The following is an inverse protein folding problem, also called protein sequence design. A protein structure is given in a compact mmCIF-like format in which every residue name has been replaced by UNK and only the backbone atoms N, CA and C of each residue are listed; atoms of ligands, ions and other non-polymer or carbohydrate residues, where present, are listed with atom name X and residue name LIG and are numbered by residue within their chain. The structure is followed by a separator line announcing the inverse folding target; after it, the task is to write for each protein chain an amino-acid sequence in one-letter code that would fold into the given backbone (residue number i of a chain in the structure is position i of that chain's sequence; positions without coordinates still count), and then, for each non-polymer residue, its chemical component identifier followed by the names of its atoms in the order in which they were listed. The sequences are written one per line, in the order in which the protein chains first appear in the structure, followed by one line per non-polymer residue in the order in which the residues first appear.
data_IF_345734488240
#
_entry.id   IF_345734488240
#
_cell.length_a   1.000
_cell.length_b   1.000
_cell.length_c   1.000
_cell.angle_alpha   90.00
_cell.angle_beta   90.00
_cell.angle_gamma   90.00
#
_symmetry.space_group_name_H-M   'P 1'
#
loop_
_entity.id
_entity.type
_entity.pdbx_description
1 polymer ?
2 non-polymer ?
3 water ?
#
# COMPACT_ATOMS: atom_id res chain seq x y z
N UNK A 3 -28.29 5.22 -13.76
CA UNK A 3 -26.89 5.54 -13.51
C UNK A 3 -26.56 7.02 -13.72
N UNK A 4 -27.29 7.67 -14.63
CA UNK A 4 -27.02 9.07 -14.96
C UNK A 4 -27.18 9.98 -13.76
N UNK A 5 -28.02 9.58 -12.81
CA UNK A 5 -28.24 10.41 -11.62
C UNK A 5 -27.17 10.29 -10.55
N UNK A 6 -26.26 9.32 -10.68
CA UNK A 6 -25.21 9.14 -9.68
C UNK A 6 -23.89 8.79 -10.38
N UNK A 7 -23.35 9.72 -11.18
CA UNK A 7 -22.20 9.43 -12.05
C UNK A 7 -20.89 9.18 -11.33
N UNK A 8 -20.83 9.48 -10.03
CA UNK A 8 -19.67 9.09 -9.23
C UNK A 8 -19.57 7.57 -9.10
N UNK A 9 -20.68 6.86 -9.22
CA UNK A 9 -20.67 5.38 -9.19
C UNK A 9 -20.37 4.88 -10.60
N UNK A 10 -19.55 3.84 -10.73
CA UNK A 10 -19.21 3.36 -12.06
C UNK A 10 -18.82 1.90 -12.07
N UNK A 11 -18.62 1.39 -13.29
CA UNK A 11 -18.28 -0.01 -13.52
C UNK A 11 -16.77 -0.12 -13.67
N UNK A 12 -16.20 -1.23 -13.23
CA UNK A 12 -14.75 -1.48 -13.33
C UNK A 12 -14.53 -2.69 -14.25
N UNK A 13 -13.53 -2.58 -15.12
CA UNK A 13 -13.03 -3.70 -15.91
C UNK A 13 -11.58 -3.91 -15.52
N UNK A 14 -11.16 -5.17 -15.42
CA UNK A 14 -9.75 -5.47 -15.21
C UNK A 14 -9.41 -6.87 -15.70
N UNK A 15 -8.11 -7.16 -15.78
CA UNK A 15 -7.65 -8.48 -16.20
C UNK A 15 -6.63 -9.04 -15.24
N UNK A 16 -6.55 -10.37 -15.18
CA UNK A 16 -5.51 -11.07 -14.45
C UNK A 16 -5.00 -12.21 -15.33
N UNK A 17 -4.09 -13.02 -14.81
CA UNK A 17 -3.65 -14.23 -15.51
C UNK A 17 -4.81 -15.21 -15.76
N UNK A 18 -5.88 -15.06 -14.99
CA UNK A 18 -7.06 -15.94 -15.10
C UNK A 18 -8.12 -15.44 -16.09
N UNK A 19 -7.90 -14.25 -16.67
CA UNK A 19 -8.82 -13.72 -17.67
C UNK A 19 -9.30 -12.31 -17.39
N UNK A 20 -10.46 -11.97 -17.96
CA UNK A 20 -11.08 -10.65 -17.82
C UNK A 20 -12.21 -10.68 -16.80
N UNK A 21 -12.24 -9.65 -15.95
CA UNK A 21 -13.19 -9.57 -14.85
C UNK A 21 -13.84 -8.19 -14.78
N UNK A 22 -14.90 -8.10 -13.99
CA UNK A 22 -15.62 -6.85 -13.80
C UNK A 22 -15.90 -6.62 -12.30
N UNK A 23 -15.98 -5.35 -11.92
CA UNK A 23 -16.24 -4.95 -10.54
C UNK A 23 -17.01 -3.63 -10.59
N UNK A 24 -17.08 -2.94 -9.45
CA UNK A 24 -17.72 -1.63 -9.37
C UNK A 24 -16.81 -0.74 -8.52
N UNK A 25 -17.05 0.57 -8.56
CA UNK A 25 -16.29 1.51 -7.74
C UNK A 25 -17.03 2.82 -7.64
N UNK A 26 -16.45 3.77 -6.90
CA UNK A 26 -17.11 5.03 -6.66
C UNK A 26 -16.11 6.15 -6.45
N UNK A 27 -16.32 7.28 -7.12
CA UNK A 27 -15.47 8.46 -6.91
C UNK A 27 -15.73 9.04 -5.52
N UNK A 28 -14.67 9.10 -4.72
CA UNK A 28 -14.73 9.71 -3.39
C UNK A 28 -13.92 11.00 -3.40
N UNK A 29 -14.39 11.99 -2.66
CA UNK A 29 -13.72 13.30 -2.62
C UNK A 29 -12.26 13.11 -2.24
N UNK A 30 -11.35 13.72 -3.01
CA UNK A 30 -9.92 13.54 -2.77
C UNK A 30 -9.12 14.76 -3.18
N UNK A 31 -8.04 15.03 -2.46
CA UNK A 31 -7.14 16.12 -2.86
C UNK A 31 -6.67 15.96 -4.31
N UNK A 32 -6.34 14.73 -4.72
CA UNK A 32 -5.83 14.54 -6.08
C UNK A 32 -6.92 14.50 -7.15
N UNK A 33 -8.19 14.55 -6.73
CA UNK A 33 -9.33 14.58 -7.64
C UNK A 33 -9.40 13.35 -8.57
N UNK A 34 -8.75 12.27 -8.16
CA UNK A 34 -8.51 11.14 -9.04
C UNK A 34 -8.78 9.78 -8.39
N UNK A 35 -9.48 9.77 -7.26
CA UNK A 35 -9.53 8.57 -6.43
C UNK A 35 -10.90 7.92 -6.41
N UNK A 36 -10.92 6.63 -6.71
CA UNK A 36 -12.13 5.81 -6.52
C UNK A 36 -11.91 4.75 -5.43
N UNK A 37 -12.97 4.53 -4.65
CA UNK A 37 -13.00 3.46 -3.66
C UNK A 37 -13.52 2.21 -4.33
N UNK A 38 -12.91 1.09 -3.96
CA UNK A 38 -13.34 -0.20 -4.48
C UNK A 38 -12.96 -1.29 -3.47
N UNK A 39 -13.10 -2.55 -3.85
CA UNK A 39 -12.67 -3.67 -3.00
C UNK A 39 -11.22 -4.01 -3.30
N UNK A 40 -10.50 -4.48 -2.29
CA UNK A 40 -9.13 -4.97 -2.50
C UNK A 40 -9.08 -6.04 -3.57
N UNK A 41 -10.03 -6.98 -3.56
CA UNK A 41 -9.99 -8.07 -4.51
C UNK A 41 -10.31 -7.64 -5.94
N UNK A 42 -10.77 -6.41 -6.12
CA UNK A 42 -10.99 -5.86 -7.47
C UNK A 42 -9.73 -5.28 -8.07
N UNK A 43 -8.65 -5.20 -7.29
CA UNK A 43 -7.40 -4.69 -7.87
C UNK A 43 -6.14 -5.44 -7.45
N UNK A 44 -6.30 -6.47 -6.61
CA UNK A 44 -5.16 -7.28 -6.18
C UNK A 44 -5.63 -8.69 -5.84
N UNK A 45 -4.82 -9.69 -6.23
CA UNK A 45 -5.18 -11.10 -6.05
C UNK A 45 -5.36 -11.54 -4.60
N UNK A 46 -4.66 -10.86 -3.69
CA UNK A 46 -4.56 -11.34 -2.32
C UNK A 46 -3.33 -12.21 -2.13
N UNK A 47 -3.35 -13.06 -1.10
CA UNK A 47 -2.13 -13.77 -0.66
C UNK A 47 -1.33 -14.43 -1.78
N UNK A 48 -0.08 -13.98 -1.94
CA UNK A 48 0.86 -14.55 -2.92
C UNK A 48 0.62 -14.16 -4.36
N UNK A 49 -0.36 -13.29 -4.61
CA UNK A 49 -0.71 -12.87 -5.95
C UNK A 49 -0.13 -11.52 -6.33
N UNK A 50 -0.69 -10.92 -7.38
CA UNK A 50 -0.19 -9.64 -7.90
C UNK A 50 -1.33 -8.67 -8.19
N UNK A 51 -0.98 -7.47 -8.68
CA UNK A 51 -2.01 -6.47 -8.99
C UNK A 51 -2.78 -6.81 -10.25
N UNK A 52 -4.03 -6.37 -10.31
CA UNK A 52 -4.83 -6.46 -11.51
C UNK A 52 -4.17 -5.65 -12.62
N UNK A 53 -4.41 -6.06 -13.86
CA UNK A 53 -3.90 -5.35 -15.02
C UNK A 53 -5.03 -4.65 -15.74
N UNK A 54 -4.71 -3.53 -16.36
CA UNK A 54 -5.66 -2.76 -17.17
C UNK A 54 -6.97 -2.44 -16.45
N UNK A 55 -6.82 -2.02 -15.20
CA UNK A 55 -7.94 -1.55 -14.39
C UNK A 55 -8.48 -0.27 -15.00
N UNK A 56 -9.77 -0.31 -15.33
CA UNK A 56 -10.44 0.84 -15.96
C UNK A 56 -11.76 1.11 -15.25
N UNK A 57 -12.08 2.39 -15.08
CA UNK A 57 -13.28 2.83 -14.39
C UNK A 57 -14.17 3.60 -15.35
N UNK A 58 -15.45 3.24 -15.39
CA UNK A 58 -16.42 3.86 -16.29
C UNK A 58 -17.54 4.52 -15.48
N UNK A 59 -17.40 5.83 -15.21
CA UNK A 59 -18.44 6.53 -14.43
C UNK A 59 -19.79 6.49 -15.14
N UNK A 60 -20.85 6.24 -14.38
CA UNK A 60 -22.22 6.29 -14.91
C UNK A 60 -22.45 5.32 -16.07
N UNK A 61 -21.70 4.23 -16.09
CA UNK A 61 -21.90 3.17 -17.09
C UNK A 61 -23.39 2.78 -17.17
N UNK A 62 -23.90 2.61 -18.40
CA UNK A 62 -25.30 2.27 -18.64
C UNK A 62 -25.40 1.67 -20.02
N UNK A 63 -25.37 0.34 -20.09
CA UNK A 63 -25.28 -0.38 -21.39
C UNK A 63 -24.17 0.21 -22.26
N UNK A 64 -23.01 0.42 -21.63
CA UNK A 64 -21.86 1.03 -22.28
C UNK A 64 -21.38 2.26 -21.53
N UNK A 65 -20.21 2.76 -21.91
CA UNK A 65 -19.69 3.96 -21.27
C UNK A 65 -20.64 5.13 -21.42
N UNK A 66 -20.56 6.06 -20.47
CA UNK A 66 -21.34 7.28 -20.54
C UNK A 66 -20.50 8.35 -21.24
N UNK A 67 -21.03 9.56 -21.26
CA UNK A 67 -20.31 10.71 -21.80
C UNK A 67 -18.98 10.97 -21.06
N UNK A 68 -18.86 10.44 -19.84
CA UNK A 68 -17.64 10.64 -19.05
C UNK A 68 -16.49 9.74 -19.48
N UNK A 69 -16.81 8.75 -20.31
CA UNK A 69 -15.80 7.88 -20.87
C UNK A 69 -15.24 6.88 -19.89
N UNK A 70 -14.02 6.44 -20.16
CA UNK A 70 -13.38 5.34 -19.43
C UNK A 70 -12.02 5.81 -18.95
N UNK A 71 -11.68 5.50 -17.70
CA UNK A 71 -10.51 6.06 -17.04
C UNK A 71 -9.56 4.98 -16.54
N UNK A 72 -8.32 4.99 -17.02
CA UNK A 72 -7.34 3.98 -16.62
C UNK A 72 -6.72 4.31 -15.27
N UNK A 73 -6.45 3.27 -14.47
CA UNK A 73 -5.73 3.46 -13.22
C UNK A 73 -4.25 3.74 -13.43
N UNK A 74 -3.70 4.62 -12.60
CA UNK A 74 -2.26 4.84 -12.54
C UNK A 74 -1.63 4.21 -11.30
N UNK A 75 -2.32 4.31 -10.17
CA UNK A 75 -1.87 3.67 -8.92
C UNK A 75 -3.00 2.89 -8.30
N UNK A 76 -2.81 1.58 -8.18
CA UNK A 76 -3.71 0.73 -7.41
C UNK A 76 -3.17 0.69 -5.98
N UNK A 77 -4.04 1.03 -5.02
CA UNK A 77 -3.65 1.16 -3.61
C UNK A 77 -4.47 0.18 -2.78
N UNK A 78 -3.88 -0.98 -2.54
CA UNK A 78 -4.51 -2.05 -1.79
C UNK A 78 -4.22 -1.92 -0.28
N UNK A 79 -5.15 -2.40 0.56
CA UNK A 79 -4.83 -2.53 1.96
C UNK A 79 -3.71 -3.55 2.13
N UNK A 80 -2.91 -3.39 3.18
CA UNK A 80 -1.80 -4.30 3.44
C UNK A 80 -2.32 -5.69 3.78
N UNK A 81 -3.39 -5.75 4.57
CA UNK A 81 -3.87 -7.05 5.03
C UNK A 81 -4.51 -7.83 3.90
N UNK A 82 -5.20 -7.14 2.99
CA UNK A 82 -5.72 -7.83 1.81
C UNK A 82 -4.57 -8.36 0.93
N UNK A 83 -3.64 -7.48 0.57
CA UNK A 83 -2.55 -7.87 -0.34
C UNK A 83 -1.70 -9.02 0.18
N UNK A 84 -1.46 -9.00 1.48
CA UNK A 84 -0.52 -9.92 2.08
C UNK A 84 -1.18 -11.23 2.52
N UNK A 85 -2.46 -11.18 2.89
CA UNK A 85 -3.08 -12.34 3.55
C UNK A 85 -4.51 -12.65 3.05
N UNK A 86 -5.07 -11.83 2.17
CA UNK A 86 -6.46 -12.01 1.72
C UNK A 86 -7.44 -11.83 2.87
N UNK A 87 -7.11 -10.93 3.79
CA UNK A 87 -7.91 -10.71 5.00
C UNK A 87 -9.17 -9.92 4.65
N UNK A 88 -10.32 -10.58 4.73
CA UNK A 88 -11.58 -9.92 4.37
C UNK A 88 -11.96 -8.77 5.29
N UNK A 89 -11.40 -8.72 6.50
CA UNK A 89 -11.66 -7.53 7.33
C UNK A 89 -11.16 -6.25 6.68
N UNK A 90 -10.25 -6.40 5.70
CA UNK A 90 -9.67 -5.25 5.03
C UNK A 90 -9.77 -5.34 3.52
N UNK A 91 -10.88 -5.89 3.03
CA UNK A 91 -11.08 -6.00 1.58
C UNK A 91 -11.61 -4.67 1.03
N UNK A 92 -10.80 -3.62 1.17
CA UNK A 92 -11.08 -2.31 0.59
C UNK A 92 -9.79 -1.81 -0.06
N UNK A 93 -9.94 -0.85 -0.96
CA UNK A 93 -8.81 -0.34 -1.72
C UNK A 93 -9.22 0.92 -2.44
N UNK A 94 -8.23 1.59 -3.00
CA UNK A 94 -8.49 2.80 -3.77
C UNK A 94 -7.68 2.73 -5.04
N UNK A 95 -8.24 3.23 -6.13
CA UNK A 95 -7.49 3.34 -7.38
C UNK A 95 -7.39 4.81 -7.73
N UNK A 96 -6.16 5.23 -8.03
CA UNK A 96 -5.89 6.60 -8.46
C UNK A 96 -5.80 6.60 -9.99
N UNK A 97 -6.70 7.37 -10.61
CA UNK A 97 -6.88 7.33 -12.05
C UNK A 97 -6.07 8.37 -12.79
N UNK A 98 -5.88 8.12 -14.07
CA UNK A 98 -5.21 9.03 -14.98
C UNK A 98 -5.90 10.39 -15.03
N UNK A 99 -5.15 11.37 -15.52
CA UNK A 99 -5.65 12.67 -15.87
C UNK A 99 -5.66 12.75 -17.40
N UNK A 100 -6.75 13.27 -17.97
CA UNK A 100 -6.90 13.34 -19.42
C UNK A 100 -6.80 14.78 -19.88
N UNK A 101 -5.69 15.13 -20.52
CA UNK A 101 -5.47 16.48 -21.03
C UNK A 101 -5.70 17.53 -19.96
N UNK A 102 -5.19 17.24 -18.77
CA UNK A 102 -5.33 18.12 -17.62
C UNK A 102 -6.60 17.90 -16.80
N UNK A 103 -7.52 17.07 -17.28
CA UNK A 103 -8.80 16.86 -16.57
C UNK A 103 -8.77 15.61 -15.69
N UNK A 104 -9.02 15.81 -14.41
CA UNK A 104 -9.14 14.70 -13.47
C UNK A 104 -10.57 14.16 -13.45
N UNK A 105 -10.74 12.93 -12.97
CA UNK A 105 -12.06 12.31 -13.02
C UNK A 105 -13.08 13.09 -12.17
N UNK A 106 -12.65 13.63 -11.04
CA UNK A 106 -13.55 14.38 -10.18
C UNK A 106 -13.97 15.70 -10.84
N UNK A 107 -13.04 16.31 -11.57
CA UNK A 107 -13.34 17.53 -12.33
C UNK A 107 -14.27 17.22 -13.51
N UNK A 108 -14.03 16.10 -14.16
CA UNK A 108 -14.87 15.64 -15.27
C UNK A 108 -16.31 15.45 -14.84
N UNK A 109 -16.49 14.70 -13.76
CA UNK A 109 -17.83 14.35 -13.31
C UNK A 109 -18.49 15.51 -12.53
N UNK A 110 -17.66 16.33 -11.89
CA UNK A 110 -18.15 17.55 -11.24
C UNK A 110 -18.62 17.32 -9.80
N UNK A 111 -18.45 16.10 -9.31
CA UNK A 111 -18.89 15.74 -7.97
C UNK A 111 -18.19 14.46 -7.52
N UNK A 112 -18.36 14.15 -6.24
CA UNK A 112 -17.77 12.97 -5.62
C UNK A 112 -18.50 12.73 -4.32
N UNK A 113 -18.45 11.50 -3.83
CA UNK A 113 -19.03 11.18 -2.53
C UNK A 113 -18.12 11.58 -1.39
N UNK A 114 -18.70 12.05 -0.27
CA UNK A 114 -17.90 12.14 0.93
C UNK A 114 -17.62 10.71 1.40
N UNK A 115 -16.61 10.56 2.26
CA UNK A 115 -16.27 9.23 2.79
C UNK A 115 -16.09 9.39 4.29
N UNK A 116 -16.57 8.39 5.04
CA UNK A 116 -16.60 8.44 6.51
C UNK A 116 -15.97 7.20 7.11
N UNK A 117 -15.33 7.38 8.25
CA UNK A 117 -14.63 6.30 8.95
C UNK A 117 -14.98 6.33 10.42
N UNK A 118 -14.77 5.19 11.09
CA UNK A 118 -14.99 5.10 12.54
C UNK A 118 -16.39 5.55 12.94
N UNK A 119 -17.35 5.08 12.17
CA UNK A 119 -18.76 5.33 12.41
C UNK A 119 -19.36 4.14 13.18
N UNK A 120 -20.55 4.32 13.78
CA UNK A 120 -21.15 3.19 14.49
C UNK A 120 -21.39 1.99 13.58
N UNK A 121 -21.36 0.81 14.19
CA UNK A 121 -21.84 -0.41 13.55
C UNK A 121 -23.36 -0.44 13.53
N UNK A 122 -23.93 -1.21 12.62
CA UNK A 122 -25.37 -1.46 12.61
C UNK A 122 -26.20 -0.33 12.04
N UNK A 123 -25.58 0.49 11.20
CA UNK A 123 -26.29 1.58 10.52
C UNK A 123 -27.08 1.07 9.30
N UNK A 124 -27.97 1.93 8.81
CA UNK A 124 -28.73 1.65 7.60
C UNK A 124 -27.94 2.13 6.38
N UNK A 125 -27.90 1.28 5.35
CA UNK A 125 -27.13 1.54 4.14
C UNK A 125 -27.94 1.39 2.88
N UNK A 126 -27.49 2.11 1.86
CA UNK A 126 -27.86 1.89 0.47
C UNK A 126 -26.58 1.52 -0.27
N UNK A 127 -26.55 0.30 -0.82
CA UNK A 127 -25.36 -0.22 -1.52
C UNK A 127 -25.65 -0.32 -3.00
N UNK A 128 -24.65 -0.04 -3.83
CA UNK A 128 -24.82 0.04 -5.28
C UNK A 128 -23.76 -0.76 -6.00
N UNK A 129 -24.08 -1.23 -7.20
CA UNK A 129 -23.07 -1.88 -8.01
C UNK A 129 -23.58 -2.28 -9.36
N UNK A 130 -22.69 -2.90 -10.14
CA UNK A 130 -22.98 -3.41 -11.46
C UNK A 130 -22.90 -4.94 -11.48
N UNK A 131 -23.89 -5.61 -10.89
CA UNK A 131 -23.85 -7.07 -10.86
C UNK A 131 -23.90 -7.62 -12.30
N UNK A 132 -23.13 -8.67 -12.56
CA UNK A 132 -22.94 -9.16 -13.91
C UNK A 132 -23.34 -10.62 -14.13
N UNK A 133 -23.62 -11.33 -13.05
CA UNK A 133 -24.10 -12.71 -13.17
C UNK A 133 -25.61 -12.77 -13.06
N UNK A 134 -26.22 -13.75 -13.75
CA UNK A 134 -27.67 -13.94 -13.75
C UNK A 134 -28.29 -13.80 -12.35
N UNK A 135 -29.44 -13.09 -12.23
CA UNK A 135 -30.31 -12.51 -13.26
C UNK A 135 -29.94 -11.07 -13.63
N UNK A 136 -28.65 -10.74 -13.53
CA UNK A 136 -28.16 -9.44 -13.92
C UNK A 136 -27.26 -9.59 -15.14
N UNK A 137 -27.03 -8.49 -15.86
CA UNK A 137 -26.30 -8.55 -17.12
C UNK A 137 -25.06 -7.68 -17.16
N UNK A 138 -24.75 -7.05 -16.03
CA UNK A 138 -23.54 -6.25 -15.92
C UNK A 138 -23.67 -4.84 -16.45
N UNK A 139 -24.82 -4.55 -17.06
CA UNK A 139 -25.01 -3.31 -17.80
C UNK A 139 -25.71 -2.22 -17.02
N UNK A 140 -26.25 -2.58 -15.86
CA UNK A 140 -27.17 -1.74 -15.09
C UNK A 140 -26.67 -1.48 -13.69
N UNK A 141 -26.99 -0.29 -13.19
CA UNK A 141 -26.75 0.03 -11.79
C UNK A 141 -27.89 -0.55 -10.96
N UNK A 142 -27.54 -1.40 -10.00
CA UNK A 142 -28.52 -1.95 -9.07
C UNK A 142 -28.20 -1.54 -7.64
N UNK A 143 -29.18 -1.71 -6.76
CA UNK A 143 -29.04 -1.31 -5.37
C UNK A 143 -29.62 -2.32 -4.40
N UNK A 144 -29.15 -2.21 -3.16
CA UNK A 144 -29.68 -2.97 -2.02
C UNK A 144 -29.78 -1.99 -0.88
N UNK A 145 -30.69 -2.24 0.05
CA UNK A 145 -30.94 -1.34 1.15
C UNK A 145 -31.26 -2.14 2.39
N UNK A 146 -30.69 -1.73 3.51
CA UNK A 146 -30.98 -2.42 4.75
C UNK A 146 -30.08 -2.04 5.89
N UNK A 147 -30.39 -2.58 7.06
CA UNK A 147 -29.61 -2.35 8.25
C UNK A 147 -28.51 -3.40 8.37
N UNK A 148 -27.30 -2.92 8.65
CA UNK A 148 -26.15 -3.82 8.80
C UNK A 148 -26.23 -4.61 10.10
N UNK A 149 -25.82 -5.87 10.01
CA UNK A 149 -25.63 -6.72 11.18
C UNK A 149 -24.21 -7.32 11.16
N UNK A 150 -23.81 -7.92 12.28
CA UNK A 150 -22.47 -8.46 12.43
C UNK A 150 -22.24 -9.71 11.59
N UNK A 151 -21.01 -9.86 11.12
CA UNK A 151 -20.57 -11.06 10.44
C UNK A 151 -20.90 -12.28 11.30
N UNK A 152 -21.67 -13.25 10.76
CA UNK A 152 -21.95 -14.46 11.55
C UNK A 152 -20.67 -15.22 11.92
N UNK A 153 -19.60 -14.99 11.18
CA UNK A 153 -18.32 -15.61 11.46
C UNK A 153 -17.53 -14.90 12.53
N UNK A 154 -18.01 -13.74 12.97
CA UNK A 154 -17.38 -13.05 14.08
C UNK A 154 -16.29 -12.06 13.73
N UNK A 155 -16.04 -11.85 12.44
CA UNK A 155 -15.08 -10.82 12.04
C UNK A 155 -15.75 -9.45 12.15
N UNK A 156 -14.97 -8.40 11.88
CA UNK A 156 -15.47 -7.03 11.96
C UNK A 156 -16.32 -6.61 10.75
N UNK A 157 -16.44 -7.48 9.74
CA UNK A 157 -17.30 -7.12 8.59
C UNK A 157 -18.77 -7.05 9.02
N UNK A 158 -19.58 -6.44 8.17
CA UNK A 158 -21.03 -6.36 8.40
C UNK A 158 -21.77 -6.82 7.17
N UNK A 159 -22.98 -7.33 7.37
CA UNK A 159 -23.80 -7.80 6.28
C UNK A 159 -25.10 -7.03 6.16
N UNK A 160 -25.56 -6.87 4.92
CA UNK A 160 -26.88 -6.32 4.66
C UNK A 160 -27.66 -7.23 3.71
N UNK A 161 -29.00 -7.21 3.78
CA UNK A 161 -29.77 -7.97 2.79
C UNK A 161 -29.52 -7.41 1.39
N UNK A 162 -29.15 -8.28 0.46
CA UNK A 162 -28.74 -7.83 -0.87
C UNK A 162 -28.63 -8.98 -1.84
N UNK A 163 -29.29 -8.85 -2.98
CA UNK A 163 -29.32 -9.92 -3.96
C UNK A 163 -28.31 -9.76 -5.10
N UNK A 164 -27.43 -8.74 -5.02
CA UNK A 164 -26.49 -8.50 -6.11
C UNK A 164 -25.42 -9.59 -6.21
N UNK A 165 -25.01 -9.85 -7.45
CA UNK A 165 -24.14 -10.97 -7.81
C UNK A 165 -22.73 -10.48 -8.20
N UNK A 166 -21.86 -11.41 -8.59
CA UNK A 166 -20.50 -11.07 -9.01
C UNK A 166 -20.50 -9.93 -10.01
N UNK A 167 -19.57 -9.00 -9.82
CA UNK A 167 -19.50 -7.75 -10.60
C UNK A 167 -19.86 -6.58 -9.72
N UNK A 168 -20.67 -6.82 -8.69
CA UNK A 168 -21.07 -5.77 -7.75
C UNK A 168 -19.97 -5.43 -6.75
N UNK A 169 -18.99 -6.33 -6.59
CA UNK A 169 -17.91 -6.07 -5.64
C UNK A 169 -17.26 -4.74 -5.93
N UNK A 170 -16.88 -4.06 -4.85
CA UNK A 170 -16.25 -2.76 -4.96
C UNK A 170 -17.25 -1.62 -4.98
N UNK A 171 -18.52 -1.93 -5.22
CA UNK A 171 -19.56 -0.90 -5.23
C UNK A 171 -19.74 -0.29 -3.86
N UNK A 172 -20.17 0.98 -3.81
CA UNK A 172 -20.21 1.72 -2.55
C UNK A 172 -21.38 1.36 -1.65
N UNK A 173 -21.12 1.40 -0.34
CA UNK A 173 -22.20 1.45 0.66
C UNK A 173 -22.28 2.89 1.15
N UNK A 174 -23.44 3.50 0.98
CA UNK A 174 -23.67 4.85 1.50
C UNK A 174 -24.53 4.78 2.75
N UNK A 175 -24.12 5.54 3.76
CA UNK A 175 -24.97 5.73 4.93
C UNK A 175 -26.30 6.35 4.51
N UNK A 176 -27.40 5.78 4.99
CA UNK A 176 -28.72 6.35 4.76
C UNK A 176 -29.39 5.89 3.48
N UNK A 177 -30.39 6.65 3.00
CA UNK A 177 -31.14 6.22 1.82
C UNK A 177 -30.71 6.98 0.59
N UNK A 178 -30.35 6.23 -0.45
CA UNK A 178 -29.97 6.81 -1.72
C UNK A 178 -28.48 6.90 -1.97
N UNK A 179 -28.11 7.54 -3.06
CA UNK A 179 -26.71 7.62 -3.51
C UNK A 179 -25.93 8.81 -2.96
N UNK A 180 -26.58 9.66 -2.16
CA UNK A 180 -25.99 10.95 -1.77
C UNK A 180 -25.26 11.00 -0.44
N UNK A 181 -25.40 9.96 0.38
CA UNK A 181 -24.76 9.93 1.69
C UNK A 181 -23.26 9.67 1.63
N UNK A 182 -22.61 9.69 2.80
CA UNK A 182 -21.18 9.40 2.88
C UNK A 182 -20.94 7.91 2.65
N UNK A 183 -19.92 7.61 1.84
CA UNK A 183 -19.52 6.23 1.67
C UNK A 183 -18.88 5.70 2.93
N UNK A 184 -19.27 4.50 3.34
CA UNK A 184 -18.78 3.96 4.59
C UNK A 184 -18.50 2.45 4.57
N UNK A 185 -18.57 1.85 3.38
CA UNK A 185 -18.05 0.50 3.15
C UNK A 185 -18.09 0.25 1.64
N UNK A 186 -17.87 -1.00 1.29
CA UNK A 186 -17.80 -1.41 -0.09
C UNK A 186 -18.38 -2.84 -0.16
N UNK A 187 -19.04 -3.20 -1.26
CA UNK A 187 -19.44 -4.60 -1.46
C UNK A 187 -18.21 -5.47 -1.53
N UNK A 188 -18.12 -6.49 -0.69
CA UNK A 188 -16.94 -7.34 -0.67
C UNK A 188 -17.17 -8.83 -0.96
N UNK A 189 -18.11 -9.46 -0.26
CA UNK A 189 -18.27 -10.90 -0.42
C UNK A 189 -19.60 -11.36 0.15
N UNK A 190 -19.97 -12.60 -0.21
CA UNK A 190 -21.02 -13.32 0.51
C UNK A 190 -20.48 -14.66 0.98
N UNK A 191 -21.34 -15.40 1.69
CA UNK A 191 -21.02 -16.78 2.04
C UNK A 191 -21.89 -17.72 1.24
N UNK A 192 -21.32 -18.86 0.86
CA UNK A 192 -22.05 -19.86 0.08
C UNK A 192 -23.33 -20.34 0.79
N UNK A 193 -23.31 -20.35 2.12
CA UNK A 193 -24.46 -20.85 2.91
C UNK A 193 -25.54 -19.79 3.13
N UNK A 194 -25.26 -18.55 2.74
CA UNK A 194 -26.13 -17.44 3.11
C UNK A 194 -26.53 -16.65 1.87
N UNK A 195 -27.56 -17.10 1.14
CA UNK A 195 -27.97 -16.34 -0.03
C UNK A 195 -28.46 -14.93 0.31
N UNK A 196 -28.24 -14.02 -0.63
CA UNK A 196 -28.80 -12.66 -0.55
C UNK A 196 -28.37 -11.84 0.67
N UNK A 197 -27.14 -12.04 1.14
CA UNK A 197 -26.54 -11.14 2.12
C UNK A 197 -25.17 -10.72 1.59
N UNK A 198 -24.95 -9.40 1.53
CA UNK A 198 -23.67 -8.85 1.11
C UNK A 198 -22.88 -8.36 2.32
N UNK A 199 -21.61 -8.74 2.39
CA UNK A 199 -20.74 -8.27 3.45
C UNK A 199 -19.79 -7.22 2.93
N UNK A 200 -19.55 -6.24 3.79
CA UNK A 200 -18.63 -5.16 3.50
C UNK A 200 -17.76 -4.90 4.69
N UNK A 201 -16.51 -4.51 4.46
CA UNK A 201 -15.59 -4.32 5.58
C UNK A 201 -15.90 -3.09 6.43
N UNK A 202 -15.51 -3.15 7.70
CA UNK A 202 -15.64 -1.98 8.55
C UNK A 202 -14.65 -0.89 8.10
N UNK A 203 -15.17 0.32 7.90
CA UNK A 203 -14.29 1.44 7.56
C UNK A 203 -13.78 2.07 8.85
N UNK A 204 -12.62 1.59 9.31
CA UNK A 204 -12.00 2.08 10.53
C UNK A 204 -10.75 2.89 10.24
N UNK A 205 -9.80 2.85 11.17
CA UNK A 205 -8.58 3.64 11.03
C UNK A 205 -7.66 3.12 9.93
N UNK A 206 -7.72 1.81 9.65
CA UNK A 206 -6.95 1.26 8.53
C UNK A 206 -7.43 1.85 7.22
N UNK A 207 -8.75 1.79 7.00
CA UNK A 207 -9.34 2.35 5.80
C UNK A 207 -9.08 3.86 5.74
N UNK A 208 -9.18 4.56 6.87
CA UNK A 208 -8.98 6.01 6.84
C UNK A 208 -7.55 6.38 6.43
N UNK A 209 -6.58 5.69 7.01
CA UNK A 209 -5.19 5.97 6.69
C UNK A 209 -4.82 5.55 5.26
N UNK A 210 -5.41 4.46 4.76
CA UNK A 210 -5.20 4.04 3.38
C UNK A 210 -5.80 5.11 2.44
N UNK A 211 -7.01 5.58 2.76
CA UNK A 211 -7.63 6.68 2.02
C UNK A 211 -6.80 7.97 2.05
N UNK A 212 -6.32 8.36 3.23
CA UNK A 212 -5.51 9.59 3.34
C UNK A 212 -4.32 9.50 2.38
N UNK A 213 -3.69 8.33 2.35
CA UNK A 213 -2.55 8.05 1.50
C UNK A 213 -2.91 8.01 0.01
N UNK A 214 -3.93 7.22 -0.36
CA UNK A 214 -4.30 7.09 -1.77
C UNK A 214 -4.74 8.41 -2.38
N UNK A 215 -5.50 9.18 -1.59
CA UNK A 215 -6.15 10.39 -2.08
C UNK A 215 -5.17 11.54 -2.32
N UNK A 216 -3.91 11.34 -1.91
CA UNK A 216 -2.86 12.37 -2.13
C UNK A 216 -1.78 11.91 -3.11
N UNK A 217 -1.94 10.68 -3.60
CA UNK A 217 -1.70 10.19 -4.97
C UNK A 217 -1.36 8.71 -5.29
N UNK A 218 -0.91 7.85 -4.36
CA UNK A 218 0.26 8.00 -3.52
C UNK A 218 0.63 6.58 -3.21
N UNK B 3 27.38 -3.56 15.04
CA UNK B 3 25.96 -3.80 15.06
C UNK B 3 25.37 -3.81 16.48
N UNK B 4 26.13 -4.33 17.44
CA UNK B 4 25.63 -4.43 18.82
C UNK B 4 25.27 -3.07 19.42
N UNK B 5 25.97 -2.03 18.96
CA UNK B 5 25.77 -0.66 19.42
C UNK B 5 24.59 0.06 18.73
N UNK B 6 24.19 -0.42 17.55
CA UNK B 6 23.05 0.14 16.81
C UNK B 6 22.16 -1.01 16.32
N UNK B 7 21.59 -1.78 17.26
CA UNK B 7 20.98 -3.07 16.91
C UNK B 7 19.65 -2.93 16.16
N UNK B 8 19.15 -1.69 16.04
CA UNK B 8 17.96 -1.43 15.23
C UNK B 8 18.21 -1.63 13.73
N UNK B 9 19.46 -1.44 13.31
CA UNK B 9 19.86 -1.68 11.92
C UNK B 9 20.06 -3.16 11.72
N UNK B 10 19.60 -3.70 10.61
CA UNK B 10 19.78 -5.13 10.36
C UNK B 10 19.79 -5.55 8.90
N UNK B 11 20.01 -6.84 8.69
CA UNK B 11 20.10 -7.41 7.36
C UNK B 11 18.76 -8.03 6.97
N UNK B 12 18.43 -7.97 5.68
CA UNK B 12 17.21 -8.56 5.15
C UNK B 12 17.53 -9.71 4.19
N UNK B 13 16.79 -10.81 4.32
CA UNK B 13 16.81 -11.91 3.35
C UNK B 13 15.42 -12.01 2.75
N UNK B 14 15.32 -12.25 1.44
CA UNK B 14 14.04 -12.51 0.80
C UNK B 14 14.22 -13.29 -0.48
N UNK B 15 13.09 -13.76 -1.03
CA UNK B 15 13.13 -14.52 -2.27
C UNK B 15 12.12 -13.99 -3.28
N UNK B 16 12.42 -14.20 -4.54
CA UNK B 16 11.46 -13.95 -5.61
C UNK B 16 11.51 -15.15 -6.55
N UNK B 17 10.75 -15.09 -7.63
CA UNK B 17 10.81 -16.12 -8.67
C UNK B 17 12.18 -16.24 -9.32
N UNK B 18 13.02 -15.21 -9.15
CA UNK B 18 14.34 -15.17 -9.75
C UNK B 18 15.47 -15.65 -8.84
N UNK B 19 15.17 -15.88 -7.56
CA UNK B 19 16.16 -16.40 -6.65
C UNK B 19 16.08 -15.86 -5.24
N UNK B 20 17.20 -15.96 -4.52
CA UNK B 20 17.29 -15.59 -3.11
C UNK B 20 18.25 -14.43 -2.97
N UNK B 21 17.79 -13.37 -2.32
CA UNK B 21 18.47 -12.08 -2.34
C UNK B 21 18.56 -11.46 -0.96
N UNK B 22 19.35 -10.39 -0.86
CA UNK B 22 19.55 -9.71 0.40
C UNK B 22 19.37 -8.20 0.27
N UNK B 23 19.01 -7.59 1.40
CA UNK B 23 18.87 -6.14 1.49
C UNK B 23 19.24 -5.74 2.92
N UNK B 24 18.88 -4.51 3.30
CA UNK B 24 19.06 -4.04 4.66
C UNK B 24 17.78 -3.32 5.09
N UNK B 25 17.65 -3.06 6.39
CA UNK B 25 16.48 -2.34 6.92
C UNK B 25 16.80 -1.80 8.30
N UNK B 26 15.82 -1.11 8.88
CA UNK B 26 16.01 -0.45 10.17
C UNK B 26 14.70 -0.37 10.94
N UNK B 27 14.72 -0.75 12.22
CA UNK B 27 13.56 -0.58 13.10
C UNK B 27 13.35 0.89 13.38
N UNK B 28 12.15 1.36 13.01
CA UNK B 28 11.76 2.73 13.27
C UNK B 28 10.65 2.77 14.33
N UNK B 29 10.68 3.81 15.14
CA UNK B 29 9.71 3.99 16.21
C UNK B 29 8.29 3.93 15.63
N UNK B 30 7.44 3.10 16.21
CA UNK B 30 6.12 2.84 15.63
C UNK B 30 5.11 2.40 16.67
N UNK B 31 3.83 2.69 16.43
CA UNK B 31 2.77 2.28 17.32
C UNK B 31 2.79 0.76 17.52
N UNK B 32 2.94 0.01 16.43
CA UNK B 32 2.88 -1.44 16.53
C UNK B 32 4.20 -2.07 16.96
N UNK B 33 5.27 -1.28 17.06
CA UNK B 33 6.57 -1.75 17.55
C UNK B 33 7.14 -2.89 16.70
N UNK B 34 6.64 -3.00 15.47
CA UNK B 34 6.93 -4.11 14.58
C UNK B 34 7.37 -3.66 13.19
N UNK B 35 7.71 -2.38 13.05
CA UNK B 35 7.89 -1.79 11.71
C UNK B 35 9.36 -1.51 11.42
N UNK B 36 9.82 -2.02 10.27
CA UNK B 36 11.14 -1.67 9.75
C UNK B 36 10.97 -0.89 8.44
N UNK B 37 11.81 0.13 8.29
CA UNK B 37 11.89 0.89 7.05
C UNK B 37 12.89 0.20 6.11
N UNK B 38 12.55 0.16 4.82
CA UNK B 38 13.44 -0.43 3.83
C UNK B 38 13.13 0.19 2.47
N UNK B 39 13.72 -0.35 1.40
CA UNK B 39 13.43 0.13 0.06
C UNK B 39 12.25 -0.64 -0.53
N UNK B 40 11.46 0.03 -1.35
CA UNK B 40 10.38 -0.63 -2.06
C UNK B 40 10.87 -1.83 -2.85
N UNK B 41 11.99 -1.66 -3.56
CA UNK B 41 12.51 -2.74 -4.41
C UNK B 41 12.98 -3.96 -3.60
N UNK B 42 13.14 -3.81 -2.28
CA UNK B 42 13.52 -4.92 -1.41
C UNK B 42 12.33 -5.78 -1.00
N UNK B 43 11.10 -5.33 -1.28
CA UNK B 43 9.94 -6.13 -0.91
C UNK B 43 8.88 -6.28 -1.99
N UNK B 44 9.08 -5.63 -3.13
CA UNK B 44 8.14 -5.72 -4.25
C UNK B 44 8.86 -5.52 -5.58
N UNK B 45 8.40 -6.23 -6.61
CA UNK B 45 9.05 -6.22 -7.91
C UNK B 45 8.99 -4.86 -8.62
N UNK B 46 7.98 -4.05 -8.30
CA UNK B 46 7.65 -2.90 -9.11
C UNK B 46 6.72 -3.34 -10.24
N UNK B 47 6.30 -2.40 -11.07
CA UNK B 47 5.36 -2.68 -12.18
C UNK B 47 4.24 -3.75 -11.95
N UNK B 48 3.44 -3.56 -10.91
CA UNK B 48 2.24 -4.38 -10.66
C UNK B 48 2.45 -5.85 -10.28
N UNK B 49 3.69 -6.22 -9.99
CA UNK B 49 4.02 -7.61 -9.73
C UNK B 49 3.68 -8.13 -8.35
N UNK B 50 4.39 -9.16 -7.95
CA UNK B 50 4.16 -9.76 -6.65
C UNK B 50 5.14 -9.23 -5.60
N UNK B 51 4.74 -9.41 -4.35
CA UNK B 51 5.60 -9.12 -3.24
C UNK B 51 6.71 -10.16 -3.14
N UNK B 52 7.81 -9.76 -2.54
CA UNK B 52 8.86 -10.68 -2.16
C UNK B 52 8.29 -11.74 -1.23
N UNK B 53 8.91 -12.91 -1.23
CA UNK B 53 8.52 -14.00 -0.33
C UNK B 53 9.59 -14.26 0.72
N UNK B 54 9.17 -14.81 1.85
CA UNK B 54 10.07 -15.15 2.93
C UNK B 54 11.00 -14.01 3.35
N UNK B 55 10.43 -12.80 3.44
CA UNK B 55 11.12 -11.62 3.93
C UNK B 55 11.46 -11.80 5.41
N UNK B 56 12.76 -11.82 5.72
CA UNK B 56 13.25 -12.00 7.08
C UNK B 56 14.19 -10.85 7.45
N UNK B 57 14.01 -10.30 8.65
CA UNK B 57 14.85 -9.23 9.15
C UNK B 57 15.71 -9.75 10.30
N UNK B 58 17.02 -9.48 10.25
CA UNK B 58 17.96 -9.90 11.28
C UNK B 58 18.59 -8.67 11.95
N UNK B 59 18.01 -8.20 13.08
CA UNK B 59 18.57 -7.03 13.74
C UNK B 59 19.97 -7.29 14.27
N UNK B 60 20.84 -6.31 14.12
CA UNK B 60 22.21 -6.39 14.64
C UNK B 60 23.00 -7.56 14.04
N UNK B 61 22.64 -7.96 12.82
CA UNK B 61 23.35 -9.01 12.10
C UNK B 61 24.84 -8.69 12.09
N UNK B 62 25.66 -9.71 12.33
CA UNK B 62 27.10 -9.53 12.34
C UNK B 62 27.72 -10.89 12.09
N UNK B 63 28.01 -11.20 10.84
CA UNK B 63 28.46 -12.53 10.44
C UNK B 63 27.50 -13.63 10.88
N UNK B 64 26.22 -13.27 10.93
CA UNK B 64 25.16 -14.17 11.34
C UNK B 64 24.18 -13.45 12.24
N UNK B 65 23.07 -14.11 12.54
CA UNK B 65 22.09 -13.51 13.42
C UNK B 65 22.68 -13.17 14.79
N UNK B 66 22.14 -12.14 15.44
CA UNK B 66 22.55 -11.78 16.78
C UNK B 66 21.68 -12.48 17.80
N UNK B 67 21.91 -12.19 19.09
CA UNK B 67 21.08 -12.71 20.16
C UNK B 67 19.60 -12.27 19.99
N UNK B 68 19.40 -11.21 19.22
CA UNK B 68 18.04 -10.72 18.92
C UNK B 68 17.26 -11.60 17.94
N UNK B 69 17.96 -12.50 17.25
CA UNK B 69 17.32 -13.48 16.37
C UNK B 69 16.88 -12.93 15.02
N UNK B 70 16.01 -13.67 14.34
CA UNK B 70 15.49 -13.27 13.03
C UNK B 70 13.96 -13.19 13.02
N UNK B 71 13.42 -12.27 12.23
CA UNK B 71 12.03 -11.87 12.31
C UNK B 71 11.34 -11.90 10.96
N UNK B 72 10.28 -12.70 10.85
CA UNK B 72 9.54 -12.84 9.60
C UNK B 72 8.55 -11.70 9.42
N UNK B 73 8.28 -11.31 8.17
CA UNK B 73 7.31 -10.27 7.88
C UNK B 73 5.88 -10.82 7.88
N UNK B 74 4.94 -10.00 8.36
CA UNK B 74 3.51 -10.29 8.25
C UNK B 74 2.80 -9.46 7.19
N UNK B 75 3.16 -8.17 7.11
CA UNK B 75 2.66 -7.29 6.07
C UNK B 75 3.80 -6.53 5.42
N UNK B 76 3.87 -6.62 4.10
CA UNK B 76 4.80 -5.82 3.31
C UNK B 76 4.03 -4.62 2.78
N UNK B 77 4.53 -3.41 3.08
CA UNK B 77 3.82 -2.17 2.77
C UNK B 77 4.69 -1.29 1.86
N UNK B 78 4.42 -1.39 0.57
CA UNK B 78 5.14 -0.70 -0.46
C UNK B 78 4.48 0.64 -0.80
N UNK B 79 5.27 1.62 -1.23
CA UNK B 79 4.69 2.83 -1.79
C UNK B 79 3.88 2.45 -3.04
N UNK B 80 2.82 3.21 -3.31
CA UNK B 80 2.00 2.91 -4.48
C UNK B 80 2.76 3.17 -5.78
N UNK B 81 3.57 4.22 -5.79
CA UNK B 81 4.29 4.57 -7.02
C UNK B 81 5.35 3.52 -7.33
N UNK B 82 6.00 2.98 -6.30
CA UNK B 82 6.91 1.88 -6.51
C UNK B 82 6.18 0.64 -7.05
N UNK B 83 5.14 0.20 -6.35
CA UNK B 83 4.43 -1.03 -6.70
C UNK B 83 3.87 -1.00 -8.12
N UNK B 84 3.34 0.16 -8.51
CA UNK B 84 2.62 0.26 -9.76
C UNK B 84 3.51 0.55 -10.97
N UNK B 85 4.57 1.35 -10.77
CA UNK B 85 5.35 1.90 -11.88
C UNK B 85 6.87 1.76 -11.70
N UNK B 86 7.33 1.18 -10.57
CA UNK B 86 8.76 1.14 -10.27
C UNK B 86 9.38 2.53 -10.21
N UNK B 87 8.65 3.49 -9.64
CA UNK B 87 9.07 4.87 -9.56
C UNK B 87 10.12 5.02 -8.45
N UNK B 88 11.37 5.24 -8.85
CA UNK B 88 12.46 5.36 -7.86
C UNK B 88 12.35 6.59 -6.97
N UNK B 89 11.60 7.60 -7.38
CA UNK B 89 11.35 8.73 -6.50
C UNK B 89 10.62 8.29 -5.23
N UNK B 90 9.99 7.12 -5.29
CA UNK B 90 9.28 6.56 -4.14
C UNK B 90 9.75 5.15 -3.80
N UNK B 91 11.05 4.93 -3.92
CA UNK B 91 11.60 3.61 -3.59
C UNK B 91 11.81 3.46 -2.08
N UNK B 92 10.71 3.51 -1.34
CA UNK B 92 10.71 3.30 0.11
C UNK B 92 9.52 2.42 0.46
N UNK B 93 9.61 1.78 1.63
CA UNK B 93 8.60 0.83 2.04
C UNK B 93 8.81 0.49 3.49
N UNK B 94 7.84 -0.22 4.06
CA UNK B 94 7.91 -0.67 5.45
C UNK B 94 7.45 -2.10 5.49
N UNK B 95 8.12 -2.89 6.32
CA UNK B 95 7.69 -4.26 6.59
C UNK B 95 7.22 -4.33 8.04
N UNK B 96 6.06 -4.94 8.25
CA UNK B 96 5.51 -5.12 9.58
C UNK B 96 5.80 -6.57 9.98
N UNK B 97 6.59 -6.74 11.03
CA UNK B 97 7.11 -8.05 11.41
C UNK B 97 6.23 -8.78 12.41
N UNK B 98 6.44 -10.10 12.49
CA UNK B 98 5.78 -10.94 13.48
C UNK B 98 6.08 -10.49 14.90
N UNK B 99 5.21 -10.91 15.82
CA UNK B 99 5.46 -10.78 17.25
C UNK B 99 5.68 -12.20 17.75
N UNK B 100 6.64 -12.39 18.67
CA UNK B 100 6.95 -13.72 19.18
C UNK B 100 6.45 -13.85 20.62
N UNK B 101 5.33 -14.55 20.78
CA UNK B 101 4.70 -14.73 22.09
C UNK B 101 4.60 -13.44 22.87
N UNK B 102 4.11 -12.40 22.20
CA UNK B 102 3.92 -11.09 22.83
C UNK B 102 5.09 -10.12 22.68
N UNK B 103 6.27 -10.64 22.35
CA UNK B 103 7.46 -9.80 22.22
C UNK B 103 7.55 -9.24 20.80
N UNK B 104 7.42 -7.92 20.69
CA UNK B 104 7.61 -7.23 19.41
C UNK B 104 9.10 -7.09 19.13
N UNK B 105 9.45 -6.81 17.88
CA UNK B 105 10.87 -6.64 17.54
C UNK B 105 11.52 -5.48 18.33
N UNK B 106 10.76 -4.41 18.54
CA UNK B 106 11.27 -3.28 19.34
C UNK B 106 11.55 -3.68 20.78
N UNK B 107 10.67 -4.51 21.33
CA UNK B 107 10.80 -4.99 22.70
C UNK B 107 12.03 -5.88 22.86
N UNK B 108 12.27 -6.73 21.86
CA UNK B 108 13.46 -7.58 21.87
C UNK B 108 14.77 -6.78 21.77
N UNK B 109 14.83 -5.90 20.77
CA UNK B 109 16.05 -5.19 20.44
C UNK B 109 16.31 -4.04 21.41
N UNK B 110 15.23 -3.39 21.86
CA UNK B 110 15.31 -2.37 22.91
C UNK B 110 15.62 -0.96 22.43
N UNK B 111 15.61 -0.76 21.11
CA UNK B 111 15.81 0.56 20.52
C UNK B 111 15.19 0.60 19.12
N UNK B 112 14.75 1.80 18.74
CA UNK B 112 14.19 2.06 17.42
C UNK B 112 14.49 3.50 17.07
N UNK B 113 14.73 3.77 15.79
CA UNK B 113 15.05 5.11 15.34
C UNK B 113 13.81 5.97 15.20
N UNK B 114 13.90 7.23 15.65
CA UNK B 114 12.87 8.17 15.23
C UNK B 114 12.95 8.31 13.72
N UNK B 115 11.85 8.75 13.10
CA UNK B 115 11.78 8.88 11.66
C UNK B 115 11.17 10.25 11.34
N UNK B 116 11.75 10.94 10.37
CA UNK B 116 11.34 12.30 10.04
C UNK B 116 11.03 12.45 8.56
N UNK B 117 10.14 13.40 8.25
CA UNK B 117 9.68 13.62 6.89
C UNK B 117 9.61 15.12 6.61
N UNK B 118 9.59 15.48 5.33
CA UNK B 118 9.45 16.88 4.93
C UNK B 118 10.51 17.77 5.56
N UNK B 119 11.74 17.27 5.53
CA UNK B 119 12.91 17.98 6.00
C UNK B 119 13.61 18.64 4.81
N UNK B 120 14.49 19.63 5.06
CA UNK B 120 15.20 20.25 3.95
C UNK B 120 16.02 19.25 3.12
N UNK B 121 16.15 19.57 1.84
CA UNK B 121 17.10 18.89 0.97
C UNK B 121 18.52 19.35 1.31
N UNK B 122 19.50 18.54 0.96
CA UNK B 122 20.90 18.93 1.08
C UNK B 122 21.51 18.82 2.46
N UNK B 123 20.91 17.99 3.32
CA UNK B 123 21.41 17.78 4.69
C UNK B 123 22.58 16.80 4.69
N UNK B 124 23.30 16.78 5.82
CA UNK B 124 24.36 15.81 6.04
C UNK B 124 23.76 14.51 6.56
N UNK B 125 24.20 13.39 6.02
CA UNK B 125 23.70 12.08 6.40
C UNK B 125 24.78 11.09 6.77
N UNK B 126 24.38 10.14 7.62
CA UNK B 126 25.12 8.92 7.86
C UNK B 126 24.21 7.77 7.40
N UNK B 127 24.66 7.04 6.37
CA UNK B 127 23.89 5.95 5.79
C UNK B 127 24.54 4.61 6.15
N UNK B 128 23.71 3.59 6.42
CA UNK B 128 24.20 2.29 6.89
C UNK B 128 23.61 1.13 6.11
N UNK B 129 24.33 0.02 6.04
CA UNK B 129 23.74 -1.17 5.46
C UNK B 129 24.67 -2.35 5.44
N UNK B 130 24.21 -3.41 4.80
CA UNK B 130 24.95 -4.65 4.69
C UNK B 130 25.30 -4.95 3.22
N UNK B 131 26.27 -4.20 2.68
CA UNK B 131 26.63 -4.42 1.27
C UNK B 131 27.16 -5.83 1.08
N UNK B 132 26.75 -6.47 0.00
CA UNK B 132 27.04 -7.88 -0.27
C UNK B 132 27.86 -8.13 -1.54
N UNK B 133 27.92 -7.16 -2.44
CA UNK B 133 28.76 -7.31 -3.65
C UNK B 133 30.18 -6.79 -3.37
N UNK B 134 31.17 -7.36 -4.06
CA UNK B 134 32.58 -6.97 -3.90
C UNK B 134 32.75 -5.45 -3.95
N UNK B 135 33.64 -4.87 -3.10
CA UNK B 135 34.60 -5.54 -2.21
C UNK B 135 34.02 -6.02 -0.85
N UNK B 136 32.70 -6.03 -0.74
CA UNK B 136 32.02 -6.39 0.51
C UNK B 136 31.54 -7.85 0.52
N UNK B 137 31.31 -8.38 1.72
CA UNK B 137 30.98 -9.80 1.89
C UNK B 137 29.56 -10.07 2.41
N UNK B 138 28.78 -9.01 2.59
CA UNK B 138 27.39 -9.14 3.03
C UNK B 138 27.20 -9.32 4.53
N UNK B 139 28.29 -9.40 5.27
CA UNK B 139 28.23 -9.83 6.68
C UNK B 139 28.37 -8.69 7.67
N UNK B 140 28.86 -7.56 7.19
CA UNK B 140 29.24 -6.45 8.06
C UNK B 140 28.37 -5.24 7.85
N UNK B 141 28.12 -4.54 8.95
CA UNK B 141 27.50 -3.25 8.91
C UNK B 141 28.53 -2.23 8.46
N UNK B 142 28.25 -1.56 7.34
CA UNK B 142 29.10 -0.50 6.82
C UNK B 142 28.34 0.81 6.74
N UNK B 143 29.08 1.89 6.54
CA UNK B 143 28.48 3.20 6.53
C UNK B 143 29.11 4.13 5.51
N UNK B 144 28.37 5.19 5.21
CA UNK B 144 28.79 6.27 4.37
C UNK B 144 28.32 7.55 5.02
N UNK B 145 29.04 8.64 4.78
CA UNK B 145 28.78 9.90 5.45
C UNK B 145 29.05 11.06 4.52
N UNK B 146 28.12 12.01 4.45
CA UNK B 146 28.34 13.17 3.62
C UNK B 146 27.13 14.02 3.38
N UNK B 147 27.33 15.12 2.66
CA UNK B 147 26.26 16.06 2.36
C UNK B 147 25.50 15.59 1.13
N UNK B 148 24.17 15.60 1.23
CA UNK B 148 23.33 15.23 0.11
C UNK B 148 23.31 16.30 -0.97
N UNK B 149 23.30 15.88 -2.23
CA UNK B 149 23.07 16.80 -3.33
C UNK B 149 21.98 16.22 -4.22
N UNK B 150 21.48 17.03 -5.15
CA UNK B 150 20.41 16.57 -6.03
C UNK B 150 20.88 15.49 -7.01
N UNK B 151 19.95 14.62 -7.40
CA UNK B 151 20.17 13.67 -8.48
C UNK B 151 20.63 14.41 -9.73
N UNK B 152 21.85 14.13 -10.23
CA UNK B 152 22.30 14.84 -11.42
C UNK B 152 21.43 14.51 -12.66
N UNK B 153 20.73 13.37 -12.61
CA UNK B 153 19.85 12.97 -13.70
C UNK B 153 18.47 13.64 -13.63
N UNK B 154 18.23 14.42 -12.57
CA UNK B 154 17.08 15.30 -12.53
C UNK B 154 15.86 14.89 -11.71
N UNK B 155 15.90 13.70 -11.09
CA UNK B 155 14.78 13.26 -10.26
C UNK B 155 14.87 13.89 -8.88
N UNK B 156 13.87 13.61 -8.04
CA UNK B 156 13.86 14.15 -6.68
C UNK B 156 14.74 13.37 -5.69
N UNK B 157 15.41 12.31 -6.14
CA UNK B 157 16.30 11.59 -5.22
C UNK B 157 17.49 12.46 -4.87
N UNK B 158 18.20 12.06 -3.82
CA UNK B 158 19.43 12.74 -3.43
C UNK B 158 20.57 11.74 -3.37
N UNK B 159 21.78 12.24 -3.61
CA UNK B 159 22.97 11.40 -3.54
C UNK B 159 23.94 11.85 -2.47
N UNK B 160 24.58 10.89 -1.82
CA UNK B 160 25.68 11.14 -0.91
C UNK B 160 26.90 10.34 -1.35
N UNK B 161 28.12 10.85 -1.07
CA UNK B 161 29.32 10.07 -1.38
C UNK B 161 29.27 8.75 -0.62
N UNK B 162 29.48 7.63 -1.32
CA UNK B 162 29.28 6.33 -0.71
C UNK B 162 29.78 5.23 -1.63
N UNK B 163 30.43 4.23 -1.06
CA UNK B 163 30.97 3.12 -1.82
C UNK B 163 30.19 1.80 -1.65
N UNK B 164 29.08 1.84 -0.94
CA UNK B 164 28.35 0.59 -0.69
C UNK B 164 27.69 0.03 -1.94
N UNK B 165 27.56 -1.30 -1.94
CA UNK B 165 27.14 -2.04 -3.11
C UNK B 165 25.81 -2.77 -2.85
N UNK B 166 25.34 -3.52 -3.84
CA UNK B 166 24.12 -4.31 -3.73
C UNK B 166 24.08 -5.09 -2.43
N UNK B 167 22.90 -5.10 -1.80
CA UNK B 167 22.70 -5.63 -0.47
C UNK B 167 22.52 -4.53 0.56
N UNK B 168 23.14 -3.37 0.31
CA UNK B 168 22.95 -2.20 1.19
C UNK B 168 21.58 -1.53 1.01
N UNK B 169 20.91 -1.81 -0.10
CA UNK B 169 19.59 -1.20 -0.37
C UNK B 169 18.67 -1.40 0.81
N UNK B 170 17.88 -0.36 1.11
CA UNK B 170 16.96 -0.42 2.22
C UNK B 170 17.55 0.00 3.55
N UNK B 171 18.88 0.08 3.63
CA UNK B 171 19.54 0.53 4.84
C UNK B 171 19.21 1.99 5.13
N UNK B 172 19.25 2.40 6.40
CA UNK B 172 18.79 3.73 6.78
C UNK B 172 19.76 4.86 6.48
N UNK B 173 19.21 6.03 6.13
CA UNK B 173 19.95 7.28 6.16
C UNK B 173 19.52 8.04 7.40
N UNK B 174 20.47 8.35 8.27
CA UNK B 174 20.19 9.15 9.46
C UNK B 174 20.70 10.57 9.26
N UNK B 175 19.90 11.56 9.64
CA UNK B 175 20.37 12.94 9.64
C UNK B 175 21.51 13.08 10.62
N UNK B 176 22.56 13.77 10.20
CA UNK B 176 23.71 14.04 11.06
C UNK B 176 24.77 12.96 11.07
N UNK B 177 25.58 12.96 12.13
CA UNK B 177 26.69 12.03 12.22
C UNK B 177 26.38 10.89 13.17
N UNK B 178 26.44 9.68 12.65
CA UNK B 178 26.24 8.48 13.45
C UNK B 178 24.89 7.82 13.26
N UNK B 179 24.65 6.80 14.07
CA UNK B 179 23.44 5.98 13.98
C UNK B 179 22.27 6.49 14.83
N UNK B 180 22.49 7.61 15.53
CA UNK B 180 21.54 8.06 16.55
C UNK B 180 20.48 9.04 16.09
N UNK B 181 20.67 9.64 14.92
CA UNK B 181 19.75 10.64 14.40
C UNK B 181 18.43 10.08 13.89
N UNK B 182 17.55 10.97 13.47
CA UNK B 182 16.27 10.57 12.88
C UNK B 182 16.53 10.00 11.50
N UNK B 183 15.84 8.91 11.19
CA UNK B 183 15.91 8.36 9.84
C UNK B 183 15.14 9.24 8.87
N UNK B 184 15.73 9.49 7.70
CA UNK B 184 15.15 10.44 6.76
C UNK B 184 15.32 10.07 5.29
N UNK B 185 15.85 8.87 5.04
CA UNK B 185 15.80 8.23 3.71
C UNK B 185 16.25 6.79 3.86
N UNK B 186 16.52 6.15 2.73
CA UNK B 186 16.85 4.76 2.69
C UNK B 186 17.81 4.61 1.48
N UNK B 187 18.78 3.69 1.57
CA UNK B 187 19.63 3.39 0.42
C UNK B 187 18.76 2.82 -0.68
N UNK B 188 18.81 3.43 -1.87
CA UNK B 188 18.02 2.94 -3.00
C UNK B 188 18.87 2.40 -4.15
N UNK B 189 19.83 3.18 -4.63
CA UNK B 189 20.63 2.72 -5.76
C UNK B 189 21.95 3.45 -5.92
N UNK B 190 22.90 2.74 -6.51
CA UNK B 190 24.15 3.32 -6.99
C UNK B 190 24.41 2.80 -8.39
N UNK B 191 25.33 3.46 -9.08
CA UNK B 191 25.74 3.06 -10.42
C UNK B 191 27.02 2.25 -10.35
N UNK B 192 26.95 0.98 -10.75
CA UNK B 192 28.11 0.12 -10.78
C UNK B 192 28.89 0.50 -12.05
N UNK B 193 30.18 0.21 -12.14
CA UNK B 193 30.91 -0.65 -11.21
C UNK B 193 31.68 0.22 -10.22
N UNK B 194 31.83 -0.27 -8.98
CA UNK B 194 32.43 0.50 -7.89
C UNK B 194 31.72 1.85 -7.71
N UNK B 195 30.46 1.80 -7.23
CA UNK B 195 29.73 3.07 -7.05
C UNK B 195 30.46 4.03 -6.10
N UNK B 196 30.33 5.32 -6.39
CA UNK B 196 30.87 6.35 -5.51
C UNK B 196 29.82 7.29 -4.93
N UNK B 197 28.56 7.06 -5.31
CA UNK B 197 27.42 7.83 -4.80
C UNK B 197 26.27 6.87 -4.49
N UNK B 198 25.66 7.03 -3.33
CA UNK B 198 24.45 6.30 -3.02
C UNK B 198 23.27 7.25 -3.12
N UNK B 199 22.23 6.83 -3.84
CA UNK B 199 21.01 7.62 -3.99
C UNK B 199 19.90 7.10 -3.09
N UNK B 200 19.15 8.03 -2.51
CA UNK B 200 18.03 7.70 -1.63
C UNK B 200 16.88 8.63 -1.93
N UNK B 201 15.64 8.11 -1.80
CA UNK B 201 14.46 8.93 -2.14
C UNK B 201 14.17 10.00 -1.10
N UNK B 202 13.53 11.08 -1.55
CA UNK B 202 13.12 12.13 -0.64
C UNK B 202 11.99 11.62 0.25
N UNK B 203 12.11 11.77 1.57
CA UNK B 203 11.05 11.40 2.49
C UNK B 203 10.10 12.60 2.65
N UNK B 204 9.06 12.61 1.82
CA UNK B 204 8.06 13.67 1.86
C UNK B 204 6.76 13.15 2.45
N UNK B 205 5.65 13.74 2.03
CA UNK B 205 4.34 13.37 2.57
C UNK B 205 3.89 11.98 2.13
N UNK B 206 4.37 11.51 0.99
CA UNK B 206 4.07 10.13 0.59
C UNK B 206 4.67 9.16 1.58
N UNK B 207 5.97 9.33 1.86
CA UNK B 207 6.63 8.48 2.85
C UNK B 207 6.00 8.61 4.24
N UNK B 208 5.65 9.83 4.64
CA UNK B 208 5.06 10.04 5.95
C UNK B 208 3.73 9.29 6.08
N UNK B 209 2.87 9.42 5.08
CA UNK B 209 1.55 8.79 5.13
C UNK B 209 1.65 7.28 5.00
N UNK B 210 2.63 6.78 4.23
CA UNK B 210 2.89 5.34 4.14
C UNK B 210 3.35 4.83 5.50
N UNK B 211 4.26 5.57 6.14
CA UNK B 211 4.70 5.24 7.49
C UNK B 211 3.55 5.23 8.50
N UNK B 212 2.71 6.27 8.46
CA UNK B 212 1.57 6.35 9.40
C UNK B 212 0.72 5.08 9.29
N UNK B 213 0.50 4.65 8.05
CA UNK B 213 -0.31 3.48 7.76
C UNK B 213 0.40 2.19 8.18
N UNK B 214 1.63 1.99 7.72
CA UNK B 214 2.36 0.77 8.07
C UNK B 214 2.52 0.58 9.57
N UNK B 215 2.83 1.67 10.26
CA UNK B 215 3.21 1.62 11.67
C UNK B 215 2.04 1.34 12.59
N UNK B 216 0.83 1.33 12.05
CA UNK B 216 -0.38 1.06 12.84
C UNK B 216 -1.08 -0.22 12.40
N UNK B 217 -0.51 -0.86 11.37
CA UNK B 217 -0.54 -2.28 11.21
C UNK B 217 -0.17 -3.00 9.90
N UNK B 218 -0.53 -2.50 8.72
CA UNK B 218 -1.83 -1.97 8.36
C UNK B 218 -1.82 -2.03 6.85
#
# INVERSE_FOLDING_TARGET
QNPADSPHIGKVFFSTNQGDFVCSANIVASANQSTVATAGHCLHDGNGGQFARNFVFAPAYDYGESEHGVWAAEELVTSAEWANRGDFEHDYAFAVLETKGGTTVQQQVGTASPIAFNQPRGQYYSAYGYPAAAPFNGQELHSCHGTATNDPMGSSTQGIPCNMTGGSSGGPWFLGNGTGGAQNSTNSYGYTFLPNVMFGPYFGSGAQQNYNYASTTN
QNPADSPHIGKVFFSTNQGDFVCSANIVASANQSTVATAGHCLHDGNGGQFARNFVFAPAYDYGESEHGVWAAEELVTSAEWANRGDFEHDYAFAVLETKGGTTVQQQVGTASPIAFNQPRGQYYSAYGYPAAAPFNGQELHSCHGTATNDPMGSSTQGIPCNMTGGSSGGPWFLGNGTGGAQNSTNSYGYTFLPNVMFGPYFGSGAQQNYNYASTTN
#
